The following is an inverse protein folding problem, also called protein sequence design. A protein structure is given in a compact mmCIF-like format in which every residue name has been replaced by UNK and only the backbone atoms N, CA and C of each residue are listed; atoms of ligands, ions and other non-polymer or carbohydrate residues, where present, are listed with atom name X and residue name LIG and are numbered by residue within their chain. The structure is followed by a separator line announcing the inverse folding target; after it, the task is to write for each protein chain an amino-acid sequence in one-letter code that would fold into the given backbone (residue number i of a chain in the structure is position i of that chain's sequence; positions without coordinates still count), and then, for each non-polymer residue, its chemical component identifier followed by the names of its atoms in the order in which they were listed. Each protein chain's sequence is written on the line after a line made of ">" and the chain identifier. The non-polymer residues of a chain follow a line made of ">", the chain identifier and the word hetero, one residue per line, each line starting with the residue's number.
data_IF_912058896384
#
_entry.id   IF_912058896384
#
_cell.length_a   1.000
_cell.length_b   1.000
_cell.length_c   1.000
_cell.angle_alpha   90.00
_cell.angle_beta   90.00
_cell.angle_gamma   90.00
#
_symmetry.space_group_name_H-M   'P 1'
#
loop_
_entity.id
_entity.type
_entity.pdbx_description
1 polymer ?
#
# COMPACT_ATOMS: atom_id res chain seq x y z
N UNK A 1 -32.67 -9.97 58.59
CA UNK A 1 -31.61 -10.75 58.24
C UNK A 1 -31.40 -11.24 57.38
N UNK A 2 -30.25 -10.61 56.61
CA UNK A 2 -29.11 -10.77 56.96
C UNK A 2 -28.61 -11.74 55.50
N UNK A 3 -27.91 -11.11 54.85
CA UNK A 3 -26.45 -12.16 54.02
C UNK A 3 -26.89 -13.25 52.96
N UNK A 4 -26.01 -13.76 52.19
CA UNK A 4 -24.60 -13.54 51.62
C UNK A 4 -24.80 -13.61 50.40
N UNK A 5 -23.84 -12.78 50.14
CA UNK A 5 -22.90 -12.36 48.63
C UNK A 5 -21.80 -13.39 48.35
N UNK A 6 -21.34 -13.69 47.33
CA UNK A 6 -20.46 -14.42 47.00
C UNK A 6 -20.16 -13.96 45.54
N UNK A 7 -18.64 -14.38 45.75
CA UNK A 7 -17.73 -13.32 44.87
C UNK A 7 -17.04 -13.32 43.62
N UNK A 8 -16.73 -12.63 42.75
CA UNK A 8 -16.20 -12.98 41.32
C UNK A 8 -14.79 -13.52 41.60
N UNK A 9 -14.07 -14.01 40.48
CA UNK A 9 -12.62 -14.11 40.90
C UNK A 9 -11.68 -12.78 40.37
N UNK A 10 -11.02 -12.63 41.10
CA UNK A 10 -9.80 -11.57 40.89
C UNK A 10 -9.04 -12.18 40.12
N UNK A 11 -7.69 -12.02 38.97
CA UNK A 11 -6.58 -11.82 37.87
C UNK A 11 -5.68 -11.39 38.67
N UNK A 12 -4.48 -12.15 39.05
CA UNK A 12 -3.16 -11.40 39.24
C UNK A 12 -2.89 -10.20 38.75
N UNK A 13 -2.45 -9.37 39.56
CA UNK A 13 -1.79 -8.22 39.03
C UNK A 13 -0.05 -8.60 39.60
N UNK A 14 0.24 -8.54 38.18
CA UNK A 14 1.78 -8.65 38.46
C UNK A 14 2.49 -7.72 39.54
N UNK A 15 3.02 -8.40 40.66
CA UNK A 15 3.83 -7.55 41.65
C UNK A 15 5.37 -7.58 41.47
N UNK A 16 5.44 -6.18 41.16
CA UNK A 16 6.58 -5.38 40.73
C UNK A 16 8.15 -5.52 42.10
N UNK A 17 8.96 -6.09 42.24
CA UNK A 17 10.16 -6.68 42.94
C UNK A 17 10.58 -5.37 43.22
N UNK A 18 10.50 -5.13 45.20
CA UNK A 18 11.15 -3.63 45.52
C UNK A 18 12.50 -3.87 45.43
N UNK A 19 13.27 -4.87 44.73
CA UNK A 19 15.01 -4.05 44.64
C UNK A 19 15.43 -3.73 43.26
N UNK A 20 14.41 -3.64 42.35
CA UNK A 20 15.31 -3.08 40.93
C UNK A 20 15.12 -1.64 41.09
N UNK A 21 15.40 -0.87 42.04
CA UNK A 21 15.57 0.87 41.83
C UNK A 21 17.18 0.52 41.04
N UNK A 22 17.18 1.14 39.85
CA UNK A 22 18.27 1.20 39.34
C UNK A 22 18.80 2.62 39.71
N UNK A 23 19.99 2.32 40.58
CA UNK A 23 20.22 3.71 41.05
C UNK A 23 21.64 4.37 40.25
N UNK A 24 21.02 5.79 39.99
CA UNK A 24 21.09 6.40 39.12
C UNK A 24 22.28 7.38 40.23
N UNK A 25 23.15 7.17 40.68
CA UNK A 25 24.09 7.78 41.42
C UNK A 25 25.53 7.96 40.59
N UNK A 26 25.35 9.50 39.84
CA UNK A 26 26.05 10.07 39.20
C UNK A 26 27.63 10.52 40.62
N UNK A 27 28.70 9.47 40.32
CA UNK A 27 29.44 10.45 41.31
C UNK A 27 30.55 11.54 40.60
N UNK A 28 30.71 12.08 41.59
CA UNK A 28 31.67 13.87 41.25
C UNK A 28 32.49 13.48 40.42
N UNK A 29 33.43 12.58 40.31
CA UNK A 29 34.47 12.07 39.45
C UNK A 29 33.68 12.16 38.02
N UNK A 30 32.83 11.83 37.37
CA UNK A 30 32.43 11.61 36.09
C UNK A 30 32.08 13.39 35.40
N UNK A 31 32.14 14.43 36.09
CA UNK A 31 31.88 15.78 35.13
C UNK A 31 33.21 16.19 34.68
N UNK A 32 34.63 15.59 34.44
CA UNK A 32 35.65 16.07 34.12
C UNK A 32 35.57 15.69 32.48
N UNK A 33 35.04 15.34 32.02
CA UNK A 33 35.31 15.12 30.71
C UNK A 33 34.27 15.25 29.40
N UNK A 34 33.77 16.52 29.82
CA UNK A 34 32.76 17.45 29.00
C UNK A 34 33.34 18.45 28.35
N UNK A 35 32.99 18.57 26.97
CA UNK A 35 34.44 18.99 25.99
C UNK A 35 33.80 20.87 26.52
N UNK A 36 34.58 21.66 26.44
CA UNK A 36 34.26 22.92 26.90
C UNK A 36 33.47 23.71 25.74
N UNK A 37 32.45 24.51 26.28
CA UNK A 37 31.33 24.65 26.12
C UNK A 37 31.93 26.29 25.47
N UNK A 38 31.88 26.06 23.78
CA UNK A 38 31.68 27.47 23.40
C UNK A 38 31.65 28.64 24.28
N UNK A 39 32.16 29.60 24.11
CA UNK A 39 31.86 31.15 24.57
C UNK A 39 30.87 31.78 24.03
N UNK A 40 29.92 32.37 24.48
CA UNK A 40 28.61 33.13 24.21
C UNK A 40 29.40 34.48 23.24
N UNK A 41 28.66 34.75 22.19
CA UNK A 41 29.30 36.01 21.11
C UNK A 41 28.85 37.01 22.22
N UNK A 42 30.09 37.92 22.98
CA UNK A 42 29.77 39.34 23.11
C UNK A 42 28.92 39.99 22.67
N UNK A 43 27.62 40.09 24.31
CA UNK A 43 26.94 41.09 23.98
C UNK A 43 27.38 42.36 24.29
N UNK A 44 27.24 42.92 22.86
CA UNK A 44 27.48 44.48 23.13
C UNK A 44 26.75 45.14 24.00
N UNK A 45 27.25 46.43 24.90
CA UNK A 45 26.23 47.00 25.40
C UNK A 45 25.36 47.53 25.34
N UNK A 46 24.11 47.44 26.54
CA UNK A 46 22.93 47.65 26.99
C UNK A 46 22.04 48.62 25.80
N UNK A 47 21.39 48.51 24.64
CA UNK A 47 20.54 49.88 24.63
C UNK A 47 20.01 50.23 25.46
N UNK A 48 20.35 51.26 25.81
CA UNK A 48 19.66 52.32 25.94
C UNK A 48 19.47 53.15 25.74
N UNK A 49 18.04 53.34 25.73
CA UNK A 49 17.33 54.33 24.49
C UNK A 49 16.60 55.85 25.43
N UNK A 50 17.73 56.36 25.57
CA UNK A 50 17.54 57.89 26.64
C UNK A 50 16.46 58.68 25.80
N UNK A 51 16.10 59.90 26.55
CA UNK A 51 14.48 60.53 26.27
C UNK A 51 14.38 61.62 25.35
N UNK A 52 16.20 62.10 24.97
CA UNK A 52 16.57 62.79 23.83
C UNK A 52 16.67 61.83 22.16
N UNK A 53 16.16 60.81 22.03
CA UNK A 53 16.57 59.61 20.96
C UNK A 53 14.97 59.80 20.30
N UNK A 54 13.97 60.03 21.20
CA UNK A 54 12.63 59.61 20.67
C UNK A 54 12.59 61.26 19.77
N UNK A 55 12.97 62.28 19.61
CA UNK A 55 12.62 63.63 19.26
C UNK A 55 13.13 64.20 18.02
N UNK A 56 14.47 62.94 17.23
CA UNK A 56 15.05 63.61 16.04
C UNK A 56 14.16 63.34 15.38
N UNK A 57 13.02 64.34 14.45
CA UNK A 57 12.56 64.49 13.76
C UNK A 57 13.39 65.45 12.38
N UNK A 58 13.75 64.22 11.18
CA UNK A 58 14.83 65.04 10.65
C UNK A 58 14.75 66.03 10.10
N UNK A 59 14.87 67.29 9.45
CA UNK A 59 14.44 68.69 9.10
C UNK A 59 13.68 68.15 7.57
N UNK A 60 12.49 69.00 6.84
CA UNK A 60 12.44 69.16 6.06
C UNK A 60 13.56 69.76 4.86
N UNK A 61 13.70 68.74 4.28
CA UNK A 61 14.68 68.99 2.56
C UNK A 61 15.26 68.59 2.29
N UNK A 62 15.97 67.12 2.84
CA UNK A 62 17.25 66.51 1.62
C UNK A 62 16.56 65.13 1.30
N UNK A 63 16.31 65.46 -0.82
CA UNK A 63 15.87 64.09 -0.88
C UNK A 63 17.32 63.72 -0.65
N UNK A 64 17.01 61.99 -0.19
CA UNK A 64 18.49 60.73 -0.20
C UNK A 64 18.06 60.65 -1.82
N UNK A 65 19.59 60.66 -2.02
CA UNK A 65 19.75 60.28 -3.27
C UNK A 65 19.34 58.33 -3.65
N UNK A 66 19.00 58.34 -5.08
CA UNK A 66 18.38 56.87 -4.89
C UNK A 66 19.30 55.91 -4.90
N UNK A 67 18.99 54.80 -3.19
CA UNK A 67 19.94 53.87 -3.60
C UNK A 67 19.75 52.86 -4.84
N UNK A 68 21.02 52.56 -5.03
CA UNK A 68 21.10 51.33 -6.09
C UNK A 68 20.07 50.11 -6.16
N UNK A 69 19.31 49.72 -7.21
CA UNK A 69 18.62 48.35 -6.55
C UNK A 69 19.73 47.02 -6.21
N UNK A 70 19.15 46.68 -4.68
CA UNK A 70 19.87 45.47 -4.06
C UNK A 70 19.40 44.44 -5.33
N UNK A 71 20.40 43.54 -5.62
CA UNK A 71 20.48 42.22 -6.29
C UNK A 71 19.61 41.57 -5.83
N UNK A 72 18.40 40.86 -5.74
CA UNK A 72 17.34 39.75 -5.39
C UNK A 72 16.77 40.33 -4.84
N UNK A 73 16.01 41.61 -4.27
CA UNK A 73 14.61 41.80 -3.98
C UNK A 73 13.56 42.42 -4.48
N UNK A 74 13.50 41.15 -5.92
CA UNK A 74 12.13 41.02 -6.39
C UNK A 74 10.94 41.24 -5.31
N UNK A 75 9.83 41.96 -5.12
CA UNK A 75 8.94 41.92 -4.63
C UNK A 75 8.30 39.78 -4.83
N UNK A 76 8.29 39.40 -4.05
CA UNK A 76 7.33 38.26 -5.04
C UNK A 76 5.70 38.73 -5.43
N UNK A 77 5.91 38.36 -6.86
CA UNK A 77 4.59 39.14 -7.48
C UNK A 77 3.19 38.02 -7.09
N UNK A 78 2.78 38.39 -5.87
CA UNK A 78 1.71 37.62 -5.46
C UNK A 78 0.84 37.48 -7.06
N UNK A 79 0.52 36.44 -7.52
CA UNK A 79 0.10 35.62 -8.59
C UNK A 79 -1.28 35.41 -7.67
N UNK A 80 -1.77 35.92 -8.68
CA UNK A 80 -3.56 35.62 -8.66
C UNK A 80 -3.43 34.26 -8.39
N UNK A 81 -3.84 33.67 -7.48
CA UNK A 81 -4.23 32.38 -6.96
C UNK A 81 -5.71 31.89 -7.81
N UNK A 82 -5.63 32.17 -8.91
CA UNK A 82 -7.30 31.68 -9.44
C UNK A 82 -7.25 31.15 -10.98
N UNK A 83 -5.83 30.17 -10.70
CA UNK A 83 -5.65 29.22 -12.13
C UNK A 83 -6.80 27.92 -11.57
N UNK A 84 -7.53 27.93 -12.03
CA UNK A 84 -8.67 26.92 -12.35
C UNK A 84 -8.18 26.12 -13.42
N UNK A 85 -7.21 25.27 -12.60
CA UNK A 85 -6.63 24.50 -13.46
C UNK A 85 -7.57 23.23 -13.88
N UNK A 86 -8.08 23.47 -15.50
CA UNK A 86 -9.06 21.98 -16.09
C UNK A 86 -8.01 21.52 -16.32
N UNK A 87 -7.93 20.49 -15.50
CA UNK A 87 -7.32 18.89 -15.60
C UNK A 87 -8.37 18.19 -16.18
N UNK A 88 -7.75 18.06 -17.18
CA UNK A 88 -8.28 16.61 -18.74
C UNK A 88 -7.71 15.57 -17.76
N UNK A 89 -8.23 14.77 -17.21
CA UNK A 89 -7.75 13.24 -16.69
C UNK A 89 -7.55 12.59 -18.08
N UNK A 90 -5.95 12.36 -18.08
CA UNK A 90 -4.95 11.71 -19.08
C UNK A 90 -5.62 10.06 -19.37
N UNK A 91 -6.03 9.83 -17.99
CA UNK A 91 -6.84 8.04 -18.31
C UNK A 91 -8.43 8.30 -17.73
N UNK A 92 -9.36 7.45 -18.45
CA UNK A 92 -10.46 7.58 -18.08
C UNK A 92 -10.28 6.19 -17.40
N UNK A 93 -11.48 5.89 -16.17
CA UNK A 93 -11.28 4.66 -14.79
C UNK A 93 -11.16 3.69 -15.78
N UNK A 94 -11.30 3.44 -16.91
CA UNK A 94 -10.76 1.95 -17.40
C UNK A 94 -9.62 2.02 -17.65
N UNK A 95 -9.00 3.21 -18.30
CA UNK A 95 -7.91 3.05 -18.32
C UNK A 95 -6.96 2.77 -16.90
N UNK A 96 -6.94 3.00 -15.84
CA UNK A 96 -6.56 2.95 -14.71
C UNK A 96 -6.67 1.69 -14.03
N UNK A 97 -7.74 1.22 -14.15
CA UNK A 97 -8.10 -0.15 -14.18
C UNK A 97 -7.32 -1.16 -14.75
N UNK A 98 -6.82 -0.97 -15.74
CA UNK A 98 -6.16 -1.74 -17.07
C UNK A 98 -4.37 -1.67 -16.01
N UNK A 99 -4.13 -0.29 -15.88
CA UNK A 99 -2.68 -0.25 -15.45
C UNK A 99 -2.42 -0.74 -14.18
N UNK A 100 -3.19 -0.97 -13.40
CA UNK A 100 -2.80 -1.92 -12.16
C UNK A 100 -2.89 -3.12 -12.15
N UNK A 101 -4.28 -3.60 -13.00
CA UNK A 101 -3.63 -5.07 -13.05
C UNK A 101 -2.88 -5.99 -13.98
N UNK A 102 -2.49 -4.47 -15.37
CA UNK A 102 -0.94 -4.83 -15.59
C UNK A 102 0.33 -5.08 -14.72
N UNK A 103 0.46 -3.85 -13.56
CA UNK A 103 1.23 -4.13 -13.40
C UNK A 103 1.64 -5.01 -11.88
N UNK A 104 0.11 -5.85 -11.21
CA UNK A 104 0.63 -6.83 -10.47
C UNK A 104 0.17 -7.92 -11.29
N UNK A 105 -0.28 -8.11 -12.60
CA UNK A 105 -0.16 -9.22 -13.52
C UNK A 105 1.45 -9.57 -13.66
N UNK A 106 2.21 -8.62 -14.08
CA UNK A 106 3.87 -8.53 -14.30
C UNK A 106 4.42 -8.87 -13.01
N UNK A 107 4.33 -8.35 -12.06
CA UNK A 107 4.94 -8.44 -11.03
C UNK A 107 4.78 -10.06 -10.36
N UNK A 108 3.23 -10.76 -10.77
CA UNK A 108 2.81 -12.21 -9.85
C UNK A 108 4.15 -12.87 -11.39
N UNK A 109 3.48 -12.75 -12.25
CA UNK A 109 4.19 -13.47 -13.19
C UNK A 109 5.85 -13.53 -13.74
N UNK A 110 6.48 -12.42 -13.10
CA UNK A 110 8.26 -12.49 -12.85
C UNK A 110 8.40 -13.56 -11.68
N UNK A 111 7.73 -13.00 -10.82
CA UNK A 111 7.67 -13.76 -8.88
C UNK A 111 7.68 -15.16 -9.48
N UNK A 112 6.60 -15.96 -10.59
CA UNK A 112 6.11 -16.96 -11.00
C UNK A 112 7.95 -17.52 -11.53
N UNK A 113 7.91 -16.71 -12.31
CA UNK A 113 9.41 -17.02 -13.45
C UNK A 113 10.30 -17.02 -12.40
N UNK A 114 10.93 -16.71 -11.26
CA UNK A 114 12.06 -16.70 -10.56
C UNK A 114 11.43 -17.75 -9.22
N UNK A 115 10.42 -18.38 -9.28
CA UNK A 115 9.96 -19.48 -8.50
C UNK A 115 10.23 -20.43 -9.20
N UNK A 116 9.63 -20.76 -10.44
CA UNK A 116 10.74 -21.99 -12.16
C UNK A 116 11.81 -21.98 -11.66
N UNK A 117 12.76 -20.73 -11.40
CA UNK A 117 14.17 -20.44 -11.23
C UNK A 117 14.88 -21.74 -9.79
N UNK A 118 14.07 -21.01 -9.01
CA UNK A 118 14.59 -21.51 -7.94
C UNK A 118 13.77 -23.14 -7.48
N UNK A 119 13.39 -23.58 -8.63
CA UNK A 119 12.54 -24.99 -7.75
C UNK A 119 12.46 -25.90 -9.35
N UNK A 120 13.08 -25.30 -10.34
CA UNK A 120 13.68 -26.32 -11.27
C UNK A 120 14.61 -27.20 -11.16
N UNK A 121 15.75 -27.03 -10.13
CA UNK A 121 17.22 -27.61 -10.24
C UNK A 121 17.05 -28.82 -9.23
N UNK A 122 15.91 -28.30 -8.21
CA UNK A 122 15.34 -29.74 -7.21
C UNK A 122 14.29 -30.57 -7.88
N UNK A 123 13.45 -30.63 -9.04
CA UNK A 123 13.20 -31.36 -9.52
C UNK A 123 13.47 -32.35 -10.01
N UNK A 124 13.76 -33.91 -9.87
CA UNK A 124 14.07 -34.84 -9.97
C UNK A 124 13.31 -35.89 -10.64
N UNK A 125 12.27 -36.26 -11.65
CA UNK A 125 11.52 -36.59 -11.78
C UNK A 125 11.16 -38.38 -11.19
N UNK A 126 12.54 -38.80 -11.26
CA UNK A 126 13.19 -40.18 -10.95
C UNK A 126 13.00 -40.56 -8.95
N UNK A 127 13.12 -39.58 -8.36
CA UNK A 127 12.81 -39.63 -6.72
C UNK A 127 11.42 -39.40 -6.24
N UNK A 128 10.34 -39.26 -7.03
CA UNK A 128 8.99 -39.08 -6.95
C UNK A 128 8.84 -40.12 -6.66
N UNK A 129 8.58 -41.26 -7.14
CA UNK A 129 8.34 -43.14 -7.24
C UNK A 129 8.65 -43.52 -5.95
N UNK A 130 9.57 -43.11 -5.13
CA UNK A 130 9.65 -44.12 -3.93
C UNK A 130 9.45 -43.53 -2.74
N UNK A 131 8.89 -41.80 -2.53
CA UNK A 131 8.85 -41.17 -1.67
C UNK A 131 7.13 -41.59 -0.66
N UNK A 132 7.42 -42.02 0.58
CA UNK A 132 6.42 -42.10 1.37
C UNK A 132 5.53 -40.78 1.70
N UNK A 133 4.09 -40.92 2.15
CA UNK A 133 3.24 -39.98 2.25
C UNK A 133 4.12 -38.80 3.04
N UNK A 134 4.67 -38.60 4.34
CA UNK A 134 5.71 -37.23 4.55
C UNK A 134 6.55 -36.83 3.73
N UNK A 135 7.19 -37.54 3.00
CA UNK A 135 8.03 -37.01 2.29
C UNK A 135 7.14 -36.19 1.21
N UNK A 136 6.21 -37.03 0.60
CA UNK A 136 5.21 -36.06 -0.23
C UNK A 136 4.64 -34.71 0.10
N UNK A 137 4.35 -34.61 1.14
CA UNK A 137 3.58 -33.61 1.54
C UNK A 137 4.81 -32.32 2.06
N UNK A 138 5.77 -33.06 2.89
CA UNK A 138 6.86 -32.25 2.62
C UNK A 138 7.39 -31.14 1.72
N UNK A 139 7.82 -32.21 0.82
CA UNK A 139 8.31 -31.60 -0.81
C UNK A 139 6.94 -30.80 -1.27
N UNK A 140 5.76 -30.98 -1.10
CA UNK A 140 4.55 -30.18 -1.54
C UNK A 140 4.80 -28.60 -0.60
N UNK A 141 5.24 -29.04 0.27
CA UNK A 141 5.12 -28.03 1.26
C UNK A 141 6.17 -26.61 0.89
N UNK A 142 7.63 -27.28 0.79
CA UNK A 142 8.60 -26.82 0.01
C UNK A 142 8.24 -26.21 -0.75
N UNK A 143 7.69 -27.16 -1.99
CA UNK A 143 7.75 -26.41 -3.46
C UNK A 143 6.31 -25.21 -3.29
N UNK A 144 5.16 -25.29 -2.49
CA UNK A 144 4.45 -24.11 -2.40
C UNK A 144 5.16 -23.41 -1.85
N UNK A 145 6.05 -23.35 -0.53
CA UNK A 145 6.59 -22.22 -0.07
C UNK A 145 7.37 -21.70 -0.64
N UNK A 146 8.17 -22.24 -1.90
CA UNK A 146 9.13 -21.08 -2.56
C UNK A 146 8.43 -20.56 -3.47
N UNK A 147 7.48 -21.02 -3.87
CA UNK A 147 6.56 -20.01 -4.94
C UNK A 147 5.62 -19.38 -4.09
N UNK A 148 4.96 -19.31 -3.40
CA UNK A 148 3.99 -18.28 -2.38
C UNK A 148 5.12 -17.23 -1.99
N UNK A 149 6.35 -17.91 -1.35
CA UNK A 149 7.13 -16.71 -0.93
C UNK A 149 7.36 -15.70 -1.89
N UNK A 150 7.87 -16.23 -3.33
CA UNK A 150 8.45 -15.42 -4.40
C UNK A 150 7.47 -15.08 -5.50
N UNK A 151 6.37 -15.02 -5.50
CA UNK A 151 5.46 -14.74 -5.72
C UNK A 151 4.83 -13.38 -4.92
N UNK A 152 4.60 -13.94 -3.53
CA UNK A 152 4.35 -13.17 -2.21
C UNK A 152 5.35 -11.54 -2.75
N UNK A 153 6.95 -11.80 -2.87
CA UNK A 153 7.51 -11.02 -2.34
C UNK A 153 7.45 -10.22 -3.43
N UNK A 154 7.32 -10.88 -4.70
CA UNK A 154 7.21 -9.69 -6.26
C UNK A 154 6.01 -8.63 -6.15
N UNK A 155 4.93 -9.43 -5.53
CA UNK A 155 3.64 -8.99 -5.75
C UNK A 155 3.75 -7.54 -4.34
N UNK A 156 4.11 -8.08 -3.55
CA UNK A 156 4.37 -7.27 -2.46
C UNK A 156 5.21 -5.78 -2.47
N UNK A 157 6.38 -6.49 -2.67
CA UNK A 157 7.58 -5.35 -3.48
C UNK A 157 7.12 -4.32 -4.68
N UNK A 158 6.22 -5.41 -5.26
CA UNK A 158 5.38 -3.84 -6.84
C UNK A 158 5.01 -2.69 -5.90
N UNK A 159 4.44 -2.72 -4.97
CA UNK A 159 3.68 -1.35 -4.53
C UNK A 159 4.57 -0.46 -4.15
N UNK A 160 6.03 -0.82 -3.38
CA UNK A 160 7.01 -0.14 -3.09
C UNK A 160 7.53 0.49 -4.32
N UNK A 161 8.14 -0.37 -5.23
CA UNK A 161 8.27 0.29 -6.52
C UNK A 161 7.89 1.16 -7.09
N UNK A 162 6.33 0.94 -6.98
CA UNK A 162 5.19 1.85 -7.98
C UNK A 162 5.34 3.71 -6.69
N UNK A 163 5.66 3.29 -5.61
CA UNK A 163 6.08 4.46 -4.52
C UNK A 163 7.42 5.32 -4.76
N UNK A 164 8.55 4.59 -5.47
CA UNK A 164 9.87 5.02 -5.60
C UNK A 164 10.52 5.34 -3.49
N UNK A 165 9.93 4.47 -2.96
CA UNK A 165 10.45 4.32 -2.01
C UNK A 165 11.11 3.16 -1.79
N UNK A 166 12.57 2.98 -1.42
CA UNK A 166 13.42 1.44 -1.28
C UNK A 166 13.05 0.97 0.19
N UNK A 167 12.39 1.78 1.19
CA UNK A 167 12.11 0.99 2.59
C UNK A 167 11.25 0.42 2.75
N UNK A 168 9.76 1.03 1.53
CA UNK A 168 8.37 0.31 1.14
C UNK A 168 8.51 -1.01 0.39
N UNK A 169 9.82 -1.06 -0.48
CA UNK A 169 10.05 -2.07 -1.56
C UNK A 169 10.72 -2.92 -0.60
N UNK A 170 11.47 -2.62 0.21
CA UNK A 170 12.67 -3.81 1.10
C UNK A 170 11.66 -4.64 1.96
N UNK A 171 10.73 -3.50 3.02
CA UNK A 171 9.85 -4.36 3.95
C UNK A 171 8.91 -4.81 3.12
N UNK A 172 8.18 -4.17 2.20
CA UNK A 172 6.97 -5.05 1.70
C UNK A 172 7.26 -6.73 0.81
N UNK A 173 8.42 -6.64 -0.01
CA UNK A 173 9.18 -7.87 -0.27
C UNK A 173 10.25 -9.14 0.88
N UNK A 174 10.09 -8.36 1.85
CA UNK A 174 11.17 -9.31 2.86
C UNK A 174 8.93 -9.82 3.61
N UNK A 175 8.47 -9.03 3.80
CA UNK A 175 7.28 -9.90 4.60
C UNK A 175 6.51 -10.61 3.58
N UNK A 176 6.34 -9.93 2.21
CA UNK A 176 5.86 -10.89 1.35
C UNK A 176 6.17 -12.47 1.16
N UNK A 177 7.77 -12.35 0.96
CA UNK A 177 8.76 -13.50 0.91
C UNK A 177 8.38 -14.34 2.02
N UNK A 178 8.12 -13.93 3.70
CA UNK A 178 8.37 -14.56 4.28
C UNK A 178 6.10 -15.00 4.82
N UNK A 179 5.73 -14.66 4.67
CA UNK A 179 4.35 -14.76 4.47
C UNK A 179 3.55 -15.39 3.65
N UNK A 180 4.05 -15.36 2.35
CA UNK A 180 4.05 -16.15 1.07
C UNK A 180 4.91 -17.76 1.29
N UNK A 181 5.93 -17.70 1.53
CA UNK A 181 6.38 -18.75 1.91
C UNK A 181 5.49 -19.38 2.98
N UNK A 182 5.41 -19.25 4.17
CA UNK A 182 4.36 -19.95 5.00
C UNK A 182 3.02 -20.23 5.01
N UNK A 183 2.53 -19.01 3.95
CA UNK A 183 1.33 -19.53 3.45
C UNK A 183 0.99 -20.61 2.13
N UNK A 184 2.09 -20.12 1.46
CA UNK A 184 2.40 -21.37 0.16
C UNK A 184 2.79 -22.66 0.92
N UNK A 185 3.62 -22.91 1.52
CA UNK A 185 3.91 -24.06 2.22
C UNK A 185 2.20 -24.65 2.92
N UNK A 186 1.58 -23.79 4.06
CA UNK A 186 0.77 -24.69 4.11
C UNK A 186 0.04 -25.08 2.70
N UNK A 187 -0.66 -23.95 1.84
CA UNK A 187 -1.40 -24.27 0.64
C UNK A 187 -0.80 -25.59 0.05
N UNK A 188 0.55 -25.34 -0.13
CA UNK A 188 1.29 -26.63 -0.60
C UNK A 188 0.91 -28.31 -0.54
N UNK A 189 1.11 -28.08 1.43
CA UNK A 189 0.28 -29.49 2.00
C UNK A 189 -0.95 -29.80 1.86
N UNK A 190 -1.84 -28.86 2.62
CA UNK A 190 -3.66 -28.78 2.57
C UNK A 190 -4.08 -29.27 0.54
N UNK A 191 -3.54 -28.39 -0.28
CA UNK A 191 -3.65 -28.57 -1.59
C UNK A 191 -2.98 -30.14 -2.07
N UNK A 192 -1.74 -30.93 -1.49
CA UNK A 192 -1.74 -32.55 -2.27
C UNK A 192 -2.75 -32.91 -0.97
N UNK A 193 -3.17 -32.77 -0.10
CA UNK A 193 -4.08 -33.56 1.00
C UNK A 193 -5.30 -33.44 0.33
N UNK A 194 -5.76 -32.51 -0.21
CA UNK A 194 -7.48 -32.69 -1.00
C UNK A 194 -7.50 -33.34 -2.16
N UNK A 195 -6.11 -32.98 -3.26
CA UNK A 195 -5.60 -33.63 -4.64
C UNK A 195 -6.16 -35.43 -4.38
N UNK A 196 -5.20 -35.84 -3.63
CA UNK A 196 -4.97 -37.14 -3.03
C UNK A 196 -6.25 -37.55 -2.50
N UNK A 197 -6.96 -36.86 -1.19
CA UNK A 197 -8.23 -37.05 -1.24
C UNK A 197 -9.54 -37.46 -1.98
N UNK A 198 -9.41 -36.65 -3.39
CA UNK A 198 -10.46 -36.20 -3.69
C UNK A 198 -10.27 -37.54 -5.26
N UNK A 199 -9.38 -37.95 -5.18
CA UNK A 199 -9.09 -39.26 -6.05
C UNK A 199 -7.91 -38.37 -7.13
N UNK A 200 -7.01 -37.80 -7.10
CA UNK A 200 -5.93 -36.77 -7.59
C UNK A 200 -4.86 -38.07 -7.96
N UNK A 201 -5.01 -38.11 -9.32
CA UNK A 201 -3.61 -39.26 -9.32
C UNK A 201 -3.78 -40.53 -10.04
N UNK A 202 -5.61 -40.25 -10.22
CA UNK A 202 -6.22 -42.16 -10.52
C UNK A 202 -6.48 -42.25 -11.75
N UNK A 203 -5.70 -42.17 -12.63
CA UNK A 203 -5.51 -41.92 -14.45
C UNK A 203 -6.22 -41.71 -15.11
N UNK A 204 -7.65 -40.61 -14.61
CA UNK A 204 -8.56 -40.32 -15.47
C UNK A 204 -8.31 -38.97 -16.20
N UNK A 205 -7.96 -38.81 -17.22
CA UNK A 205 -7.48 -37.17 -17.22
C UNK A 205 -8.97 -36.77 -17.98
N UNK A 206 -9.39 -36.07 -17.01
CA UNK A 206 -10.97 -35.62 -16.85
C UNK A 206 -11.50 -34.10 -16.12
N UNK A 207 -12.26 -33.29 -16.51
CA UNK A 207 -12.59 -32.01 -15.91
C UNK A 207 -12.64 -32.58 -14.18
N UNK A 208 -13.08 -33.37 -13.27
CA UNK A 208 -12.32 -33.29 -12.20
C UNK A 208 -11.56 -33.55 -11.82
N UNK A 209 -9.55 -33.95 -12.61
CA UNK A 209 -8.50 -33.57 -12.27
C UNK A 209 -8.15 -32.01 -12.03
N UNK A 210 -8.39 -31.86 -13.13
CA UNK A 210 -8.90 -29.50 -13.54
C UNK A 210 -9.29 -29.05 -12.33
N UNK A 211 -10.69 -29.45 -12.11
CA UNK A 211 -11.32 -28.83 -10.54
C UNK A 211 -10.30 -29.05 -9.38
N UNK A 212 -10.08 -29.94 -9.08
CA UNK A 212 -9.76 -30.71 -7.86
C UNK A 212 -8.26 -29.48 -7.75
N UNK A 213 -7.51 -30.12 -8.96
CA UNK A 213 -6.27 -29.39 -8.94
C UNK A 213 -5.97 -27.48 -8.88
N UNK A 214 -7.55 -27.35 -9.61
CA UNK A 214 -7.58 -25.94 -8.97
C UNK A 214 -7.74 -25.06 -7.31
N UNK A 215 -8.69 -26.28 -7.02
CA UNK A 215 -8.86 -25.88 -5.64
C UNK A 215 -7.46 -26.16 -4.85
N UNK A 216 -6.44 -26.69 -5.18
CA UNK A 216 -5.05 -27.13 -4.63
C UNK A 216 -4.85 -25.74 -4.80
N UNK A 217 -4.18 -25.15 -6.25
CA UNK A 217 -3.80 -23.91 -6.37
C UNK A 217 -4.37 -22.88 -5.84
N UNK A 218 -5.77 -22.72 -5.45
CA UNK A 218 -6.49 -21.83 -4.80
C UNK A 218 -6.04 -21.55 -3.00
N UNK A 219 -5.53 -22.52 -2.61
CA UNK A 219 -5.20 -22.53 -1.41
C UNK A 219 -3.75 -22.07 -1.38
N UNK A 220 -2.64 -22.10 -2.16
CA UNK A 220 -1.41 -21.56 -2.23
C UNK A 220 -1.91 -20.32 -2.66
N UNK A 221 -2.44 -19.66 -3.63
CA UNK A 221 -3.23 -18.45 -3.84
C UNK A 221 -3.72 -17.62 -2.59
N UNK A 222 -4.30 -18.03 -2.10
CA UNK A 222 -4.46 -17.44 -0.50
C UNK A 222 -3.86 -17.25 0.14
N UNK A 223 -2.37 -17.88 0.21
CA UNK A 223 -1.47 -17.78 0.96
C UNK A 223 -0.50 -16.73 0.44
N UNK A 224 -0.73 -16.39 -0.85
CA UNK A 224 -0.08 -15.88 -1.44
C UNK A 224 -0.39 -13.93 -1.41
N UNK A 225 -1.96 -14.19 -1.51
CA UNK A 225 -2.88 -13.02 -1.34
C UNK A 225 -2.63 -12.93 0.01
N UNK A 226 -2.87 -13.15 1.06
CA UNK A 226 -2.45 -13.01 2.43
C UNK A 226 -1.46 -12.02 2.65
N UNK A 227 0.58 -12.72 1.81
CA UNK A 227 0.99 -12.26 1.68
C UNK A 227 1.38 -10.86 1.37
N UNK A 228 0.27 -10.91 0.23
CA UNK A 228 0.24 -9.03 -0.20
C UNK A 228 -0.16 -8.27 0.54
N UNK A 229 -1.98 -8.53 0.93
CA UNK A 229 -2.33 -7.81 1.81
C UNK A 229 -1.90 -7.64 3.15
N UNK A 230 -1.23 -8.37 3.87
CA UNK A 230 -0.84 -7.84 5.01
C UNK A 230 0.12 -7.10 5.13
N UNK A 231 1.39 -6.96 4.20
CA UNK A 231 2.17 -6.00 3.71
C UNK A 231 1.52 -4.63 4.04
N UNK A 232 0.73 -4.31 3.81
CA UNK A 232 -0.30 -3.14 4.16
C UNK A 232 -0.32 -3.28 5.52
N UNK A 233 -0.43 -4.05 6.61
CA UNK A 233 -1.36 -3.85 8.04
C UNK A 233 -2.38 -3.29 7.87
N UNK A 234 -3.57 -3.71 7.14
CA UNK A 234 -5.01 -3.29 7.62
C UNK A 234 -5.88 -4.27 6.70
N UNK A 235 -6.88 -4.75 7.38
CA UNK A 235 -8.03 -5.54 7.54
C UNK A 235 -8.71 -5.79 6.02
N UNK A 236 -9.12 -4.77 5.74
CA UNK A 236 -9.42 -4.35 4.32
C UNK A 236 -9.03 -4.86 3.08
N UNK A 237 -7.35 -4.77 3.26
CA UNK A 237 -6.58 -5.10 2.01
C UNK A 237 -6.38 -6.47 2.94
N UNK A 238 -5.59 -7.28 3.54
CA UNK A 238 -5.66 -8.57 3.74
C UNK A 238 -7.08 -9.42 3.34
N UNK A 239 -7.90 -9.19 3.32
CA UNK A 239 -9.31 -9.46 2.73
C UNK A 239 -9.13 -9.36 1.27
N UNK A 240 -9.07 -8.49 0.45
CA UNK A 240 -8.63 -8.39 -0.80
C UNK A 240 -7.54 -8.87 -1.78
N UNK A 241 -6.64 -9.12 -0.50
CA UNK A 241 -5.77 -10.04 -0.98
C UNK A 241 -6.04 -11.48 -0.92
N UNK A 242 -6.65 -12.08 -0.26
CA UNK A 242 -6.89 -13.10 0.09
C UNK A 242 -8.22 -13.82 -0.73
N UNK A 243 -8.98 -13.04 -1.20
CA UNK A 243 -9.98 -13.04 -1.95
C UNK A 243 -9.59 -13.20 -3.68
N UNK A 244 -8.48 -11.87 -3.86
CA UNK A 244 -8.05 -12.14 -5.29
C UNK A 244 -6.89 -13.37 -5.33
N UNK A 245 -5.94 -13.94 -4.22
CA UNK A 245 -5.20 -14.31 -4.51
C UNK A 245 -6.11 -15.59 -4.39
N UNK A 246 -7.45 -16.39 -3.82
CA UNK A 246 -7.67 -17.82 -3.99
C UNK A 246 -8.04 -17.58 -5.38
N UNK A 247 -9.18 -16.64 -6.21
CA UNK A 247 -9.75 -16.64 -7.16
C UNK A 247 -8.37 -16.38 -8.87
N UNK A 248 -7.33 -16.11 -8.43
CA UNK A 248 -6.37 -15.83 -9.36
C UNK A 248 -5.85 -17.27 -9.29
N UNK A 249 -5.49 -18.13 -8.17
CA UNK A 249 -4.99 -19.41 -7.89
C UNK A 249 -6.03 -20.37 -8.36
N UNK A 250 -7.12 -20.18 -8.41
CA UNK A 250 -8.39 -21.28 -8.79
C UNK A 250 -8.11 -21.19 -10.32
N UNK A 251 -7.76 -19.73 -10.76
CA UNK A 251 -8.32 -19.62 -12.03
C UNK A 251 -6.85 -20.10 -12.91
N UNK A 252 -5.62 -19.50 -12.35
CA UNK A 252 -4.27 -20.06 -13.01
C UNK A 252 -3.90 -22.01 -12.94
N UNK A 253 -4.73 -22.48 -11.59
CA UNK A 253 -4.73 -23.83 -11.71
C UNK A 253 -5.77 -24.44 -12.83
N UNK A 254 -6.86 -23.49 -13.02
CA UNK A 254 -7.74 -24.25 -14.37
C UNK A 254 -7.02 -24.29 -15.67
N UNK A 255 -6.06 -23.23 -15.83
CA UNK A 255 -5.02 -23.44 -16.79
C UNK A 255 -3.84 -24.22 -16.79
N UNK A 256 -3.77 -24.99 -15.56
CA UNK A 256 -2.49 -25.31 -15.70
C UNK A 256 -2.28 -26.74 -16.57
N UNK A 257 -3.06 -27.34 -16.90
CA UNK A 257 -3.55 -28.55 -17.82
C UNK A 257 -3.34 -27.98 -19.01
N UNK A 258 -4.26 -26.90 -19.47
CA UNK A 258 -4.12 -27.16 -21.07
C UNK A 258 -2.48 -26.44 -21.13
N UNK A 259 -1.98 -25.63 -20.66
CA UNK A 259 -0.75 -24.90 -20.64
C UNK A 259 0.44 -26.12 -20.57
N UNK A 260 -0.06 -27.26 -20.02
CA UNK A 260 1.11 -28.28 -19.71
C UNK A 260 0.96 -29.32 -21.49
N UNK A 261 -0.27 -28.99 -22.00
CA UNK A 261 -0.63 -29.59 -23.18
C UNK A 261 0.18 -29.13 -24.49
N UNK A 262 0.09 -27.58 -24.09
CA UNK A 262 0.54 -27.02 -25.46
C UNK A 262 1.90 -26.54 -25.19
N UNK A 263 2.65 -27.00 -23.91
CA UNK A 263 4.08 -26.31 -23.66
C UNK A 263 4.57 -27.79 -24.42
N UNK A 264 4.14 -28.72 -24.09
CA UNK A 264 4.32 -30.34 -24.59
C UNK A 264 4.85 -30.35 -26.50
N UNK A 265 3.55 -29.63 -27.02
CA UNK A 265 3.44 -29.24 -28.35
C UNK A 265 4.05 -28.70 -28.69
N UNK A 266 4.48 -27.61 -28.14
CA UNK A 266 5.57 -26.80 -28.61
C UNK A 266 6.71 -27.41 -29.23
N UNK A 267 7.38 -28.04 -27.78
CA UNK A 267 9.41 -28.55 -27.74
C UNK A 267 9.06 -29.61 -28.60
N UNK A 268 8.14 -30.40 -29.03
CA UNK A 268 8.29 -31.08 -30.15
C UNK A 268 8.26 -32.46 -29.55
N UNK A 269 7.34 -33.21 -29.58
CA UNK A 269 6.90 -34.49 -29.55
C UNK A 269 7.76 -35.88 -29.35
N UNK A 270 9.21 -35.39 -29.76
CA UNK A 270 9.66 -36.65 -29.45
C UNK A 270 10.83 -36.37 -28.69
N UNK A 271 10.91 -37.04 -27.33
CA UNK A 271 12.31 -37.70 -27.18
C UNK A 271 13.57 -36.56 -26.79
N UNK A 272 12.74 -35.54 -25.86
CA UNK A 272 14.17 -35.29 -24.39
C UNK A 272 13.18 -35.35 -23.01
N UNK A 273 13.54 -36.48 -22.87
CA UNK A 273 13.27 -36.42 -21.03
C UNK A 273 13.71 -35.44 -20.46
N UNK A 274 13.71 -34.38 -20.64
CA UNK A 274 14.20 -32.86 -19.77
C UNK A 274 12.84 -31.77 -20.64
N UNK A 275 12.00 -31.91 -21.18
CA UNK A 275 11.18 -31.03 -22.21
C UNK A 275 9.81 -30.57 -21.10
N UNK A 276 9.91 -31.11 -19.98
CA UNK A 276 9.02 -30.91 -19.07
C UNK A 276 8.90 -29.51 -18.10
N UNK A 277 10.45 -28.66 -18.48
CA UNK A 277 10.74 -27.27 -17.30
C UNK A 277 9.64 -26.53 -17.86
N UNK A 278 9.90 -26.70 -19.35
CA UNK A 278 9.02 -25.44 -20.20
C UNK A 278 7.54 -25.04 -20.15
N UNK A 279 6.98 -26.04 -19.92
CA UNK A 279 5.31 -26.36 -19.35
C UNK A 279 5.34 -25.82 -17.77
N UNK A 280 6.42 -26.23 -17.03
CA UNK A 280 6.22 -25.75 -15.67
C UNK A 280 6.27 -24.06 -15.80
N UNK A 281 7.34 -23.60 -16.15
CA UNK A 281 7.97 -22.38 -16.47
C UNK A 281 6.39 -21.62 -16.92
N UNK A 282 5.96 -22.12 -18.17
CA UNK A 282 4.82 -21.41 -18.35
C UNK A 282 3.60 -21.45 -17.33
N UNK A 283 3.27 -22.37 -16.59
CA UNK A 283 2.33 -22.94 -15.68
C UNK A 283 2.70 -22.02 -14.48
N UNK A 284 3.76 -21.81 -13.96
CA UNK A 284 4.41 -21.11 -13.10
C UNK A 284 4.15 -19.84 -13.49
N UNK A 285 4.27 -18.67 -14.17
CA UNK A 285 4.32 -17.77 -14.77
C UNK A 285 2.94 -17.43 -14.98
N UNK A 286 1.87 -17.99 -15.43
CA UNK A 286 0.45 -17.49 -15.39
C UNK A 286 -0.26 -18.11 -14.47
N UNK A 287 0.40 -18.83 -13.48
CA UNK A 287 -0.27 -18.99 -12.15
C UNK A 287 -0.01 -17.72 -11.01
N UNK A 288 1.62 -16.86 -11.28
CA UNK A 288 1.39 -15.89 -11.06
C UNK A 288 0.72 -14.59 -11.04
N UNK A 289 1.13 -14.39 -12.22
CA UNK A 289 0.40 -13.62 -13.46
C UNK A 289 -1.52 -13.43 -13.12
N UNK A 290 -1.89 -14.82 -12.81
CA UNK A 290 -3.22 -14.63 -12.58
C UNK A 290 -3.72 -14.78 -11.35
N UNK A 291 -2.92 -14.52 -10.29
CA UNK A 291 -3.22 -14.25 -8.68
C UNK A 291 -2.85 -12.72 -9.06
N UNK A 292 -1.83 -12.16 -9.67
CA UNK A 292 -1.60 -10.63 -9.56
C UNK A 292 -2.46 -9.64 -10.07
N UNK A 293 -2.99 -10.44 -11.28
CA UNK A 293 -4.53 -9.45 -12.24
C UNK A 293 -5.50 -9.94 -10.69
N UNK A 294 -5.99 -10.81 -10.64
CA UNK A 294 -7.07 -11.10 -9.83
C UNK A 294 -7.19 -10.15 -8.34
N UNK A 295 -5.96 -10.25 -7.75
CA UNK A 295 -5.95 -9.39 -6.42
C UNK A 295 -6.23 -7.71 -6.79
N UNK A 296 -5.43 -7.27 -8.08
CA UNK A 296 -5.45 -5.81 -8.63
C UNK A 296 -7.04 -6.16 -9.32
N UNK A 297 -7.63 -6.79 -9.78
CA UNK A 297 -9.25 -6.60 -9.97
C UNK A 297 -10.35 -6.31 -8.71
N UNK A 298 -10.14 -7.30 -7.54
CA UNK A 298 -10.43 -6.90 -6.30
C UNK A 298 -10.50 -5.68 -5.43
N UNK A 299 -9.06 -5.70 -5.73
CA UNK A 299 -8.72 -4.01 -4.78
C UNK A 299 -9.48 -3.23 -5.61
N UNK A 300 -9.53 -2.45 -7.18
CA UNK A 300 -10.28 -2.42 -7.97
C UNK A 300 -11.94 -2.44 -7.65
N UNK A 301 -12.30 -3.51 -7.34
CA UNK A 301 -13.74 -3.86 -7.12
C UNK A 301 -14.67 -3.77 -5.97
N UNK A 302 -13.14 -3.37 -4.80
CA UNK A 302 -13.36 -2.94 -3.45
C UNK A 302 -13.17 -1.71 -3.39
N UNK A 303 -12.74 -1.05 -4.13
CA UNK A 303 -11.92 0.45 -3.43
C UNK A 303 -13.25 1.18 -3.50
N UNK A 304 -13.46 2.16 -1.95
CA UNK A 304 -14.56 3.23 -2.00
C UNK A 304 -13.59 4.48 -2.24
N UNK A 305 -12.64 4.64 -2.02
CA UNK A 305 -11.79 6.25 -2.16
C UNK A 305 -10.61 6.07 -2.31
N UNK A 306 -9.97 6.96 -3.27
CA UNK A 306 -8.95 7.18 -3.42
C UNK A 306 -8.13 8.75 -4.24
N UNK A 307 -6.92 9.03 -4.12
CA UNK A 307 -6.16 10.17 -4.15
C UNK A 307 -5.77 9.63 -5.95
N UNK A 308 -6.07 10.95 -6.63
CA UNK A 308 -5.05 10.76 -7.53
C UNK A 308 -3.87 11.68 -7.80
N UNK A 309 -3.03 11.53 -8.25
CA UNK A 309 -2.06 12.42 -8.05
C UNK A 309 -2.14 13.26 -9.34
N UNK A 310 -2.22 14.69 -9.84
CA UNK A 310 -2.66 15.69 -10.88
C UNK A 310 -1.26 16.29 -11.27
N UNK A 311 -0.53 16.51 -10.32
CA UNK A 311 0.58 17.63 -10.32
C UNK A 311 1.91 16.60 -9.66
N UNK A 312 2.91 17.18 -9.88
CA UNK A 312 4.23 16.49 -8.79
C UNK A 312 4.36 15.36 -9.43
N UNK A 313 5.66 15.45 -8.11
CA UNK A 313 6.72 14.04 -8.51
C UNK A 313 5.89 12.33 -8.71
N UNK A 314 5.20 12.23 -8.75
CA UNK A 314 4.13 11.18 -9.25
C UNK A 314 3.00 11.17 -9.47
N UNK A 315 2.82 12.38 -10.56
CA UNK A 315 1.79 12.38 -11.42
C UNK A 315 1.27 10.92 -12.31
N UNK A 316 -0.59 10.72 -12.39
CA UNK A 316 -0.68 10.07 -12.70
C UNK A 316 -1.09 8.46 -11.73
N UNK A 317 -0.35 9.03 -10.41
CA UNK A 317 -0.44 7.34 -9.84
C UNK A 317 -1.52 8.08 -9.05
N UNK A 318 -2.53 6.57 -8.19
CA UNK A 318 -3.53 6.77 -7.80
C UNK A 318 -2.96 5.89 -6.40
N UNK A 319 -3.62 6.64 -5.24
CA UNK A 319 -3.26 6.15 -3.88
C UNK A 319 -4.65 5.63 -3.03
N UNK A 320 -4.91 4.07 -3.13
CA UNK A 320 -6.43 3.86 -2.62
C UNK A 320 -6.51 4.14 -1.02
N UNK A 321 -7.35 4.82 -0.46
CA UNK A 321 -7.71 5.05 1.26
C UNK A 321 -8.62 3.97 1.97
N UNK A 322 -7.22 2.53 2.41
CA UNK A 322 -7.73 1.17 3.06
C UNK A 322 -8.25 1.72 4.47
N UNK A 323 -7.33 3.02 5.03
CA UNK A 323 -7.27 3.28 6.74
C UNK A 323 -8.43 3.78 6.85
N UNK A 324 -8.83 3.63 8.23
CA UNK A 324 -9.97 4.50 8.63
C UNK A 324 -9.18 6.07 9.06
N UNK A 325 -7.73 5.66 9.87
CA UNK A 325 -7.05 6.98 9.13
C UNK A 325 -5.41 7.19 8.28
N UNK A 326 -5.70 7.94 7.57
CA UNK A 326 -4.50 8.13 7.05
C UNK A 326 -3.47 9.28 6.49
N UNK A 327 -2.44 9.01 6.90
CA UNK A 327 -1.54 9.88 7.26
C UNK A 327 -0.52 10.61 5.54
N UNK A 328 -0.99 11.64 5.23
CA UNK A 328 -0.22 12.20 4.25
C UNK A 328 0.85 13.50 3.92
N UNK A 329 2.15 12.40 3.52
CA UNK A 329 3.59 13.53 3.72
C UNK A 329 4.60 13.05 3.06
N UNK A 330 5.84 13.82 3.17
CA UNK A 330 6.92 13.02 2.61
C UNK A 330 7.96 12.59 3.14
N UNK A 331 7.22 11.72 4.25
CA UNK A 331 7.82 10.46 5.20
C UNK A 331 7.67 9.24 4.44
N UNK A 332 8.91 8.41 4.54
CA UNK A 332 8.44 7.16 4.45
C UNK A 332 7.62 6.60 5.13
N UNK A 333 7.38 6.75 6.43
CA UNK A 333 6.34 6.03 7.66
C UNK A 333 4.98 6.93 7.00
N UNK A 334 4.76 7.87 6.44
CA UNK A 334 3.82 8.24 6.25
C UNK A 334 2.60 7.35 4.69
N UNK A 335 1.60 7.03 5.48
CA UNK A 335 0.89 6.12 4.12
C UNK A 335 0.30 6.88 2.91
N UNK A 336 0.27 7.55 2.82
CA UNK A 336 0.61 8.29 1.68
C UNK A 336 2.02 9.01 1.45
N UNK A 337 3.23 8.65 1.06
CA UNK A 337 4.17 9.34 1.20
C UNK A 337 4.59 10.18 -0.55
N UNK A 338 4.23 11.04 -0.25
CA UNK A 338 4.29 12.27 -1.40
C UNK A 338 5.83 12.36 -1.83
N UNK A 339 6.56 12.40 -2.40
CA UNK A 339 8.15 12.42 -2.94
C UNK A 339 8.36 13.85 -3.82
N UNK A 340 9.65 14.16 -4.01
CA UNK A 340 9.85 15.35 -4.86
C UNK A 340 9.13 16.82 -4.71
N UNK A 341 8.59 16.75 -3.27
CA UNK A 341 8.60 18.44 -3.03
C UNK A 341 8.28 18.77 -1.40
N UNK A 342 10.04 19.93 -1.25
CA UNK A 342 10.29 20.22 -0.12
C UNK A 342 9.35 21.28 0.60
N UNK A 343 8.20 21.44 -0.05
CA UNK A 343 7.15 21.87 0.72
C UNK A 343 6.19 21.22 1.37
N UNK A 344 6.21 19.86 1.14
CA UNK A 344 5.32 18.72 2.00
C UNK A 344 6.46 18.31 3.08
N UNK A 345 5.69 18.71 4.48
CA UNK A 345 6.51 18.13 5.74
C UNK A 345 6.24 16.95 5.56
N UNK A 346 7.14 15.74 6.64
CA UNK A 346 7.14 14.61 6.90
C UNK A 346 5.60 14.10 7.32
N UNK A 347 5.03 14.26 7.76
CA UNK A 347 3.05 14.34 8.23
C UNK A 347 2.71 15.68 7.57
N UNK A 348 2.12 16.29 6.58
CA UNK A 348 1.61 17.01 6.39
C UNK A 348 -0.21 17.48 6.54
N UNK A 349 -0.73 16.28 5.97
CA UNK A 349 -1.98 16.34 6.61
C UNK A 349 -3.04 14.80 6.72
N UNK A 350 -3.49 14.68 7.43
CA UNK A 350 -4.42 13.30 7.77
C UNK A 350 -5.78 13.46 7.51
N UNK A 351 -6.23 12.79 6.50
CA UNK A 351 -7.17 12.07 6.21
C UNK A 351 -8.19 11.26 7.06
N UNK A 352 -9.04 11.46 7.64
CA UNK A 352 -10.18 11.18 8.75
C UNK A 352 -11.43 9.97 8.18
N UNK A 353 -11.18 8.83 8.00
CA UNK A 353 -12.94 8.36 7.43
C UNK A 353 -13.80 8.94 8.60
N UNK A 354 -14.90 9.07 7.79
CA UNK A 354 -16.04 9.13 8.66
C UNK A 354 -17.58 8.47 8.35
N UNK A 355 -18.69 8.95 8.91
CA UNK A 355 -19.88 8.08 8.09
C UNK A 355 -20.23 8.17 6.73
N UNK A 356 -19.85 9.41 6.15
CA UNK A 356 -20.18 9.96 5.15
C UNK A 356 -18.61 10.58 3.84
N UNK A 357 -17.47 9.76 4.11
CA UNK A 357 -16.68 9.80 3.46
C UNK A 357 -15.22 9.91 4.38
N UNK A 358 -14.34 11.27 4.04
CA UNK A 358 -12.94 11.26 4.61
C UNK A 358 -13.24 12.94 4.66
N UNK A 359 -13.05 13.36 6.05
CA UNK A 359 -12.36 14.79 6.80
C UNK A 359 -10.76 15.17 6.54
N UNK A 360 -10.02 16.23 5.67
CA UNK A 360 -8.84 16.82 6.03
C UNK A 360 -9.55 16.97 7.37
N UNK A 361 -7.93 16.63 7.66
CA UNK A 361 -7.39 17.84 9.13
C UNK A 361 -5.79 17.53 8.86
N UNK A 362 -5.58 19.04 8.51
CA UNK A 362 -4.16 19.73 8.67
C UNK A 362 -3.51 20.31 9.47
N UNK A 363 -2.45 20.39 9.77
CA UNK A 363 -1.51 21.06 10.58
C UNK A 363 -1.43 22.30 10.13
N UNK A 364 -1.52 23.14 11.46
CA UNK A 364 -1.90 25.09 11.28
C UNK A 364 -0.80 25.79 10.40
N UNK A 365 0.32 24.86 10.25
CA UNK A 365 1.85 25.81 10.05
C UNK A 365 1.82 25.02 8.69
N UNK A 366 0.93 24.21 8.39
CA UNK A 366 0.94 23.78 6.79
C UNK A 366 -0.42 23.31 6.04
N UNK A 367 -1.13 24.72 5.92
CA UNK A 367 -2.25 25.09 5.03
C UNK A 367 -2.82 24.54 3.79
N UNK A 368 -3.23 23.35 3.56
CA UNK A 368 -3.84 22.52 2.75
C UNK A 368 -4.83 23.36 1.93
N UNK A 369 -4.59 23.42 0.18
CA UNK A 369 -5.42 24.13 -0.11
C UNK A 369 -6.47 23.51 -0.78
N UNK A 370 -7.61 23.78 -0.50
CA UNK A 370 -8.92 22.50 -1.14
C UNK A 370 -9.67 23.19 -2.08
N UNK A 371 -9.74 23.50 -3.52
CA UNK A 371 -10.16 24.10 -4.18
C UNK A 371 -9.37 25.63 -4.34
N UNK A 372 -8.48 25.47 -4.31
CA UNK A 372 -7.47 26.60 -3.94
C UNK A 372 -7.84 27.51 -3.05
N UNK A 373 -8.59 27.23 -1.94
CA UNK A 373 -9.06 27.60 -0.13
C UNK A 373 -8.05 27.29 1.10
N UNK A 374 -7.34 27.78 1.54
CA UNK A 374 -6.45 27.21 2.76
C UNK A 374 -8.06 26.55 3.86
N UNK A 375 -7.51 25.49 4.15
CA UNK A 375 -8.51 24.42 5.08
C UNK A 375 -8.00 23.62 5.91
N UNK A 376 -7.86 24.09 7.00
CA UNK A 376 -7.29 22.83 7.99
C UNK A 376 -8.09 21.94 8.59
N UNK A 377 -9.28 21.87 8.63
CA UNK A 377 -10.48 21.10 9.04
C UNK A 377 -11.93 21.01 7.94
N UNK A 378 -11.97 20.09 6.80
CA UNK A 378 -12.77 20.10 5.95
C UNK A 378 -13.09 18.92 5.46
N UNK A 379 -14.77 18.52 5.13
CA UNK A 379 -15.24 17.36 4.61
C UNK A 379 -14.34 17.55 3.15
N UNK A 380 -14.25 16.47 2.74
CA UNK A 380 -13.89 16.50 1.50
C UNK A 380 -15.42 15.75 0.12
N UNK A 381 -15.09 16.47 -0.71
CA UNK A 381 -16.59 15.83 -1.51
C UNK A 381 -15.56 15.63 -3.14
N UNK A 382 -16.48 14.49 -3.89
CA UNK A 382 -16.02 14.17 -5.08
C UNK A 382 -15.86 15.13 -6.15
N UNK A 383 -14.49 15.07 -6.75
CA UNK A 383 -13.64 16.13 -7.42
C UNK A 383 -13.31 16.90 -6.77
N UNK A 384 -12.99 17.31 -5.32
CA UNK A 384 -11.94 18.21 -4.83
C UNK A 384 -10.34 17.66 -4.92
N UNK A 385 -10.50 18.92 -5.19
CA UNK A 385 -8.55 19.21 -5.73
C UNK A 385 -8.04 19.56 -3.99
N UNK A 386 -6.81 18.92 -3.85
CA UNK A 386 -5.84 19.30 -2.35
C UNK A 386 -4.84 19.55 -3.23
N UNK A 387 -4.46 20.87 -2.56
CA UNK A 387 -2.76 21.49 -3.02
C UNK A 387 -1.90 21.18 -1.61
N UNK A 388 -0.92 20.69 -1.74
CA UNK A 388 0.38 19.54 -0.47
C UNK A 388 1.69 20.53 -1.16
N UNK A 389 1.74 21.92 -1.00
CA UNK A 389 2.52 22.53 -1.20
C UNK A 389 2.85 22.89 -2.57
N UNK A 390 3.45 22.12 -4.02
CA UNK A 390 3.51 21.95 -5.45
C UNK A 390 2.52 21.30 -6.02
N UNK A 391 2.51 20.03 -5.10
CA UNK A 391 1.64 18.74 -5.41
C UNK A 391 0.46 19.29 -5.70
N UNK A 392 -0.36 18.66 -6.57
CA UNK A 392 -1.95 18.49 -6.79
C UNK A 392 -2.47 17.17 -6.71
N UNK A 393 -3.69 16.55 -5.86
CA UNK A 393 -4.07 15.68 -5.52
C UNK A 393 -5.80 15.63 -6.01
N UNK A 394 -6.50 14.96 -6.79
CA UNK A 394 -8.06 15.05 -6.60
C UNK A 394 -8.22 13.76 -5.60
N UNK A 395 -9.40 14.06 -5.49
CA UNK A 395 -10.41 13.19 -4.10
C UNK A 395 -11.58 12.58 -4.92
N UNK A 396 -11.35 11.68 -4.74
CA UNK A 396 -12.26 10.27 -5.34
C UNK A 396 -12.86 9.48 -4.51
N UNK A 397 -14.25 9.38 -4.50
CA UNK A 397 -15.42 8.18 -3.69
C UNK A 397 -16.09 7.28 -4.92
N UNK A 398 -16.00 5.98 -4.64
CA UNK A 398 -16.95 5.18 -5.44
C UNK A 398 -18.23 5.74 -5.54
N UNK A 399 -19.15 6.05 -5.83
CA UNK A 399 -20.40 6.69 -6.01
C UNK A 399 -20.97 5.42 -5.46
N UNK A 400 -21.67 5.25 -4.04
CA UNK A 400 -22.87 4.67 -4.01
C UNK A 400 -23.34 4.65 -4.78
N UNK A 401 -24.06 3.99 -5.60
CA UNK A 401 -25.46 3.72 -6.35
C UNK A 401 -25.95 4.13 -4.94
N UNK A 402 -26.70 5.55 -4.82
CA UNK A 402 -27.92 5.45 -3.69
C UNK A 402 -28.94 5.09 -4.65
N UNK A 403 -29.64 3.79 -4.50
CA UNK A 403 -31.25 3.18 -4.93
C UNK A 403 -31.83 4.90 -4.40
N UNK A 404 -31.86 6.19 -5.36
CA UNK A 404 -32.76 7.18 -4.76
C UNK A 404 -34.26 6.19 -5.52
N UNK A 405 -35.44 5.84 -4.64
CA UNK A 405 -36.53 5.80 -5.00
C UNK A 405 -36.89 6.82 -6.26
N UNK A 406 -37.31 6.56 -7.84
CA UNK A 406 -37.88 7.57 -8.57
C UNK A 406 -38.58 8.35 -7.50
N UNK A 407 -37.95 9.64 -7.74
CA UNK A 407 -39.10 11.09 -7.45
C UNK A 407 -39.85 10.95 -8.64
N UNK A 408 -41.09 10.47 -8.10
CA UNK A 408 -42.13 10.60 -9.14
C UNK A 408 -42.38 11.89 -9.45
N UNK A 409 -42.18 12.33 -10.62
CA UNK A 409 -42.39 13.83 -11.65
C UNK A 409 -43.71 14.20 -10.98
N UNK A 410 -43.64 15.43 -10.49
CA UNK A 410 -44.83 15.88 -9.93
C UNK A 410 -45.63 16.02 -10.68
N UNK A 411 -47.14 15.88 -10.70
CA UNK A 411 -47.91 16.02 -11.47
C UNK A 411 -48.11 17.62 -12.32
N UNK A 412 -47.27 17.44 -13.68
CA UNK A 412 -47.69 18.60 -14.22
C UNK A 412 -49.51 19.22 -14.27
N UNK A 413 -49.77 20.38 -13.50
CA UNK A 413 -51.33 20.86 -13.39
C UNK A 413 -51.58 21.09 -14.94
N UNK A 414 -52.34 20.07 -14.96
CA UNK A 414 -53.31 20.61 -16.50
C UNK A 414 -54.28 22.27 -16.70
N UNK A 415 -54.00 23.08 -17.28
CA UNK A 415 -54.68 23.82 -16.89
C UNK A 415 -56.23 23.52 -17.44
N UNK A 416 -57.07 23.97 -16.17
CA UNK A 416 -58.94 23.65 -16.89
C UNK A 416 -59.04 25.07 -17.63
N UNK A 417 -59.75 24.63 -18.65
CA UNK A 417 -60.20 25.63 -19.94
C UNK A 417 -61.61 24.82 -19.24
N UNK A 418 -62.28 26.58 -19.69
CA UNK A 418 -63.72 26.89 -19.22
C UNK A 418 -63.98 26.60 -17.81
#
# INVERSE_FOLDING_TARGET
>A
MSASCGAIPQTEGDQLDPDDQVDFNIEAEDLDELPPVPAAPEQGPPLVIEHEDLTQTAPPGKSLPPQPPIPGSAPLAERPVTQQFSYKPSLTGTQMLGRGMISLALAGALGGLLAWMATEPFMNDAQQRDSDVSGTLLRMGLFGGLLGGLIGAALSGAEGLGSRVPEKFLRGFGLGLLIGFMGGAVGGVCGQLIYGGLGGGGGVLGLQQIIIRSLGWSLVGIGVGMAQGASALTPRRLINGVLGGGLGGFVGGLLFDPLAALGQAFVGGEITPHAGWFSRMLAMVVLGGCTGAAISLVEELRKEAWLIVMQGGLAGKQFILFKPVTVVGSSPKADICLLKDPGIRPQHCVLQETAGGHVLLASPECPVLVNGRAANHRRLAEGDTLTLGQTVVEYHVRAVRAWAPARTPAQAQVPLVE
#
